data_IF_682908571064
#
_entry.id   IF_682908571064
#
_cell.length_a   1.000
_cell.length_b   1.000
_cell.length_c   1.000
_cell.angle_alpha   90.00
_cell.angle_beta   90.00
_cell.angle_gamma   90.00
#
_symmetry.space_group_name_H-M   'P 1'
#
loop_
_entity.id
_entity.type
_entity.pdbx_description
1 polymer ?
#
# COMPACT_ATOMS: atom_id res chain seq x y z
N UNK A 1 16.78 -10.42 0.18
CA UNK A 1 15.94 -8.77 0.58
C UNK A 1 16.37 -8.22 -0.48
N UNK A 2 17.36 -7.75 -1.34
CA UNK A 2 17.12 -7.48 -2.43
C UNK A 2 16.41 -7.66 -3.79
N UNK A 3 16.01 -9.08 -3.72
CA UNK A 3 15.39 -9.73 -4.69
C UNK A 3 14.29 -10.12 -4.19
N UNK A 4 13.32 -9.75 -3.43
CA UNK A 4 12.20 -9.91 -2.99
C UNK A 4 11.58 -8.41 -2.73
N UNK A 5 12.45 -7.13 -2.30
CA UNK A 5 11.98 -6.10 -2.87
C UNK A 5 12.17 -5.63 -3.90
N UNK A 6 12.64 -6.59 -5.04
CA UNK A 6 12.64 -5.99 -6.69
C UNK A 6 11.52 -6.95 -7.23
N UNK A 7 11.28 -7.44 -6.33
CA UNK A 7 10.19 -8.61 -7.37
C UNK A 7 8.68 -7.62 -6.95
N UNK A 8 8.94 -6.79 -6.12
CA UNK A 8 7.58 -5.78 -5.92
C UNK A 8 7.86 -4.76 -6.38
N UNK A 9 6.73 -3.41 -6.72
CA UNK A 9 6.97 -1.66 -6.84
C UNK A 9 6.40 -1.15 -6.17
N UNK A 10 7.34 -1.02 -4.47
CA UNK A 10 7.08 -0.55 -3.47
C UNK A 10 7.23 0.91 -3.58
N UNK A 11 5.96 1.88 -3.44
CA UNK A 11 6.38 3.48 -3.89
C UNK A 11 7.32 3.65 -2.40
N UNK A 12 7.58 3.21 -1.02
CA UNK A 12 8.38 3.74 -0.24
C UNK A 12 8.96 2.34 0.42
N UNK A 13 10.21 2.57 1.05
CA UNK A 13 10.90 1.86 1.77
C UNK A 13 11.83 2.72 2.35
N UNK A 14 11.27 2.17 3.78
CA UNK A 14 12.16 3.13 5.03
C UNK A 14 12.61 2.08 6.34
N UNK A 15 13.82 2.26 6.05
CA UNK A 15 15.15 1.61 7.72
C UNK A 15 14.85 2.33 8.51
N UNK A 16 14.76 1.69 9.73
CA UNK A 16 14.91 2.50 11.23
C UNK A 16 15.58 1.51 11.93
N UNK A 17 17.16 2.22 12.07
CA UNK A 17 18.16 1.72 12.74
C UNK A 17 17.91 1.20 14.70
N UNK A 18 16.90 1.65 15.47
CA UNK A 18 16.96 1.91 16.46
C UNK A 18 16.52 0.66 16.68
N UNK A 19 17.27 0.07 17.78
CA UNK A 19 17.58 -0.93 18.50
C UNK A 19 17.43 -2.34 18.10
N UNK A 20 16.27 -2.73 17.37
CA UNK A 20 16.15 -4.42 16.72
C UNK A 20 15.74 -3.81 15.63
N UNK A 21 16.26 -2.51 14.69
CA UNK A 21 15.97 -2.87 13.10
C UNK A 21 14.67 -2.96 12.31
N UNK A 22 14.05 -2.24 12.36
CA UNK A 22 12.94 -2.53 11.40
C UNK A 22 12.50 -1.91 10.05
N UNK A 23 11.74 -1.88 9.08
CA UNK A 23 11.46 -1.67 8.15
C UNK A 23 10.17 -1.38 7.74
N UNK A 24 9.41 -0.08 6.60
CA UNK A 24 8.42 0.14 6.19
C UNK A 24 8.24 0.14 5.16
N UNK A 25 7.71 -0.63 4.47
CA UNK A 25 7.32 -0.76 3.34
C UNK A 25 5.75 -0.27 2.82
N UNK A 26 5.66 0.66 2.08
CA UNK A 26 4.75 1.05 1.28
C UNK A 26 4.13 0.40 -0.22
N UNK A 27 2.96 0.38 -0.66
CA UNK A 27 2.75 0.05 -1.77
C UNK A 27 1.78 0.41 -2.47
N UNK A 28 1.57 0.71 -3.61
CA UNK A 28 0.17 1.64 -4.29
C UNK A 28 -0.91 1.07 -4.13
N UNK A 29 -1.42 -0.50 -3.84
CA UNK A 29 -2.39 -1.03 -3.67
C UNK A 29 -2.47 -1.99 -2.99
N UNK A 30 -3.50 -2.58 -2.47
CA UNK A 30 -3.34 -3.87 -1.69
C UNK A 30 -3.07 -4.87 -2.41
N UNK A 31 -3.56 -5.18 -3.67
CA UNK A 31 -3.32 -6.34 -4.05
C UNK A 31 -1.77 -6.43 -4.56
N UNK A 32 -1.00 -5.50 -4.37
CA UNK A 32 0.82 -5.60 -4.67
C UNK A 32 1.04 -5.82 -3.44
N UNK A 33 0.22 -5.42 -2.18
CA UNK A 33 1.38 -6.19 -1.39
C UNK A 33 0.57 -7.39 -0.65
N UNK A 34 -0.59 -8.23 -0.95
CA UNK A 34 -0.59 -8.85 -0.99
C UNK A 34 -0.23 -10.15 -1.89
N UNK A 35 0.36 -10.13 -3.24
CA UNK A 35 1.44 -10.90 -3.83
C UNK A 35 2.33 -10.87 -3.56
N UNK A 36 2.64 -9.85 -2.69
CA UNK A 36 4.33 -9.16 -2.29
C UNK A 36 4.96 -10.24 -0.69
N UNK A 37 3.48 -10.48 -0.20
CA UNK A 37 3.46 -11.32 1.27
C UNK A 37 3.22 -12.87 0.80
N UNK A 38 2.55 -13.28 -0.18
CA UNK A 38 2.71 -14.36 -0.60
C UNK A 38 3.98 -14.89 -1.51
N UNK A 39 4.02 -13.93 -2.49
CA UNK A 39 5.28 -13.94 -2.98
C UNK A 39 7.01 -14.21 -2.02
N UNK A 40 6.76 -13.81 -0.64
CA UNK A 40 7.83 -13.61 0.31
C UNK A 40 7.67 -15.23 1.11
N UNK A 41 6.37 -15.92 0.86
CA UNK A 41 6.29 -16.27 2.07
C UNK A 41 6.03 -16.15 3.46
N UNK A 42 5.22 -15.06 3.36
CA UNK A 42 4.73 -13.94 5.02
C UNK A 42 3.78 -13.92 4.45
N UNK A 43 2.85 -14.88 4.33
CA UNK A 43 1.53 -14.93 4.25
C UNK A 43 0.83 -15.89 5.34
N UNK A 44 1.46 -16.15 6.71
CA UNK A 44 1.41 -16.69 8.00
C UNK A 44 -0.20 -16.84 8.15
N UNK A 45 -1.07 -17.67 8.71
CA UNK A 45 -2.10 -17.29 9.27
C UNK A 45 -2.60 -16.75 10.67
N UNK A 46 -0.76 -16.56 11.61
CA UNK A 46 -0.83 -15.53 12.38
C UNK A 46 -0.33 -13.99 12.37
N UNK A 47 -0.34 -13.99 11.22
CA UNK A 47 0.09 -12.37 10.49
C UNK A 47 -1.13 -11.29 11.13
N UNK A 48 -0.34 -9.86 11.52
CA UNK A 48 -1.64 -9.29 12.04
C UNK A 48 -1.76 -8.70 10.28
N UNK A 49 -2.67 -8.89 9.97
CA UNK A 49 -3.65 -8.13 8.85
C UNK A 49 -4.59 -7.44 9.50
N UNK A 50 -4.89 -6.04 9.07
CA UNK A 50 -6.23 -5.30 8.95
C UNK A 50 -6.00 -4.46 7.61
N UNK A 51 -7.29 -4.82 6.98
CA UNK A 51 -8.02 -4.07 5.96
C UNK A 51 -8.75 -3.43 6.09
N UNK A 52 -9.31 -1.92 6.06
CA UNK A 52 -10.34 -1.35 6.63
C UNK A 52 -10.33 -0.30 5.69
N UNK A 53 -11.45 -0.02 5.41
CA UNK A 53 -12.55 1.27 4.29
C UNK A 53 -12.39 2.35 5.57
N UNK A 54 -11.96 3.33 4.95
CA UNK A 54 -12.07 4.79 5.74
C UNK A 54 -11.95 6.15 5.02
N UNK A 55 -12.45 7.02 5.80
CA UNK A 55 -12.41 8.47 4.71
C UNK A 55 -10.38 9.33 5.13
N UNK A 56 -10.30 9.44 4.06
CA UNK A 56 -8.82 10.01 4.21
C UNK A 56 -8.77 11.50 4.57
N UNK A 57 -7.35 12.02 5.07
CA UNK A 57 -7.91 13.63 5.60
C UNK A 57 -8.19 14.45 4.35
N UNK A 58 -8.10 14.34 3.05
CA UNK A 58 -8.67 15.00 2.02
C UNK A 58 -10.38 14.75 1.46
N UNK A 59 -10.81 13.94 2.48
CA UNK A 59 -12.49 13.57 2.43
C UNK A 59 -12.51 12.36 1.03
N UNK A 60 -11.79 11.66 0.55
CA UNK A 60 -11.94 10.73 0.03
C UNK A 60 -12.05 9.63 0.33
N UNK A 61 -13.00 8.69 -0.09
CA UNK A 61 -13.26 7.34 0.48
C UNK A 61 -11.99 6.20 -0.02
N UNK A 62 -11.16 5.68 0.64
CA UNK A 62 -9.88 4.83 0.80
C UNK A 62 -10.12 3.49 1.69
N UNK A 63 -9.41 2.76 0.65
CA UNK A 63 -9.25 1.35 1.91
C UNK A 63 -7.96 1.02 1.82
N UNK A 64 -7.72 0.71 2.90
CA UNK A 64 -6.00 0.09 3.51
C UNK A 64 -5.85 -1.07 4.41
N UNK A 65 -4.88 -1.68 3.58
CA UNK A 65 -4.47 -2.49 4.67
C UNK A 65 -3.10 -2.92 5.01
N UNK A 66 -3.06 -3.25 5.67
CA UNK A 66 -1.58 -3.17 6.97
C UNK A 66 -1.46 -4.54 7.08
N UNK A 67 0.25 -4.98 7.28
CA UNK A 67 0.77 -6.16 7.18
C UNK A 67 1.99 -6.06 8.56
N UNK A 68 1.84 -6.91 9.24
CA UNK A 68 3.30 -6.94 10.26
C UNK A 68 3.86 -8.23 10.30
N UNK A 69 4.85 -8.47 9.40
CA UNK A 69 5.42 -9.74 9.31
C UNK A 69 6.38 -9.91 9.91
N UNK A 70 7.16 -10.74 10.70
CA UNK A 70 8.71 -10.93 10.98
C UNK A 70 9.36 -11.60 10.06
N UNK A 71 10.45 -11.49 9.62
CA UNK A 71 11.43 -12.29 8.95
C UNK A 71 12.70 -12.20 8.57
N UNK A 72 13.24 -13.18 8.77
CA UNK A 72 14.57 -13.55 9.94
C UNK A 72 15.02 -12.76 11.03
N UNK A 73 14.37 -12.24 12.03
CA UNK A 73 14.83 -11.41 12.91
C UNK A 73 14.23 -9.30 12.47
N UNK A 74 13.77 -8.93 11.27
CA UNK A 74 13.15 -8.10 11.13
C UNK A 74 12.06 -8.01 11.27
N UNK A 75 11.85 -7.26 12.27
CA UNK A 75 10.42 -6.39 12.42
C UNK A 75 9.81 -5.40 10.63
N UNK A 76 8.68 -5.99 10.12
CA UNK A 76 8.40 -5.13 8.82
C UNK A 76 7.18 -4.51 8.88
N UNK A 77 6.54 -3.34 8.87
CA UNK A 77 5.67 -2.75 8.97
C UNK A 77 5.50 -2.55 7.08
N UNK A 78 4.10 -3.37 6.80
CA UNK A 78 3.75 -2.99 5.07
C UNK A 78 2.60 -2.77 5.13
N UNK A 79 2.46 -1.22 4.43
CA UNK A 79 0.76 -0.41 4.06
C UNK A 79 0.86 -0.47 2.90
N UNK A 80 -0.55 -0.44 2.31
CA UNK A 80 -1.07 -0.06 0.79
C UNK A 80 -2.56 0.71 1.17
N UNK A 81 -2.17 1.82 0.35
CA UNK A 81 -3.74 2.46 0.65
C UNK A 81 -4.19 2.69 -0.72
N UNK A 82 -5.45 2.47 -1.34
CA UNK A 82 -5.70 2.65 -2.50
C UNK A 82 -7.52 3.29 -2.37
N UNK A 83 -7.63 4.12 -3.37
CA UNK A 83 -8.63 5.23 -3.81
C UNK A 83 -9.50 4.21 -3.88
N UNK A 84 -10.85 4.10 -3.02
CA UNK A 84 -12.52 3.62 -3.40
C UNK A 84 -13.00 4.28 -4.59
N UNK A 85 -12.51 3.65 -5.49
CA UNK A 85 -13.69 4.17 -6.97
C UNK A 85 -14.31 5.52 -6.98
N UNK A 86 -13.58 6.97 -6.87
CA UNK A 86 -14.66 8.11 -7.06
C UNK A 86 -15.05 7.64 -8.12
N UNK A 87 -16.82 7.28 -8.09
CA UNK A 87 -17.48 7.70 -9.55
C UNK A 87 -16.53 8.37 -10.59
N UNK A 88 -16.68 7.75 -12.24
CA UNK A 88 -16.05 8.57 -13.37
C UNK A 88 -16.72 9.97 -13.08
N UNK A 89 -15.93 11.04 -13.96
CA UNK A 89 -16.05 12.57 -13.66
C UNK A 89 -17.69 12.35 -14.70
N UNK A 90 -17.95 12.85 -14.35
CA UNK A 90 -19.45 13.50 -15.48
C UNK A 90 -18.89 13.65 -17.26
N UNK A 91 -19.17 13.36 -18.35
CA UNK A 91 -18.81 13.76 -19.19
C UNK A 91 -18.78 14.93 -19.54
N UNK A 92 -20.21 16.05 -18.64
CA UNK A 92 -20.18 17.52 -18.84
C UNK A 92 -18.76 18.08 -18.44
N UNK A 93 -18.65 17.58 -17.15
CA UNK A 93 -17.03 18.04 -16.09
C UNK A 93 -16.06 17.66 -16.95
N UNK A 94 -15.90 16.55 -17.67
CA UNK A 94 -15.01 16.23 -18.56
C UNK A 94 -14.43 17.05 -19.75
N UNK A 95 -15.59 17.61 -20.19
CA UNK A 95 -15.52 18.42 -21.03
C UNK A 95 -14.75 19.70 -20.64
N UNK A 96 -15.87 20.51 -19.76
CA UNK A 96 -14.77 21.57 -19.42
C UNK A 96 -13.66 21.73 -18.70
N UNK A 97 -13.52 20.30 -18.22
CA UNK A 97 -11.62 20.69 -18.13
C UNK A 97 -10.82 20.42 -19.10
N UNK A 98 -11.13 19.66 -20.30
CA UNK A 98 -10.62 19.89 -21.09
C UNK A 98 -10.54 20.90 -22.27
N UNK A 99 -11.54 21.56 -22.17
CA UNK A 99 -11.83 22.85 -22.80
C UNK A 99 -10.50 24.26 -22.40
N UNK A 100 -10.78 24.17 -20.78
CA UNK A 100 -9.99 25.00 -20.11
C UNK A 100 -8.30 25.20 -20.29
N UNK A 101 -7.78 23.80 -21.10
CA UNK A 101 -6.27 23.86 -21.54
C UNK A 101 -5.96 24.03 -22.85
N UNK A 102 -7.35 24.59 -23.65
CA UNK A 102 -6.95 24.93 -24.68
C UNK A 102 -7.04 26.57 -25.15
#
# INVERSE_FOLDING_TARGET
MAELLLLAAPTSIRVHHDDDGSISITFAAIAELRAWLDGAGLNAPDLLTAEREHTDNDGRPVRSMHAYPTWHGWEIYADATEAIDVAPLDPETVTALTGLVA
#
